data_IF_603056137662
#
_entry.id   IF_603056137662
#
_cell.length_a   1.000
_cell.length_b   1.000
_cell.length_c   1.000
_cell.angle_alpha   90.00
_cell.angle_beta   90.00
_cell.angle_gamma   90.00
#
_symmetry.space_group_name_H-M   'P 1'
#
loop_
_entity.id
_entity.type
_entity.pdbx_description
1 polymer ?
#
# COMPACT_ATOMS: atom_id res chain seq x y z
N UNK A 1 3.33 1.42 -4.71
CA UNK A 1 2.20 0.83 -4.80
C UNK A 1 2.21 -1.04 -4.74
N UNK A 2 1.44 -1.82 -4.24
CA UNK A 2 2.05 -3.11 -3.99
C UNK A 2 1.41 -4.20 -4.65
N UNK A 3 1.98 -5.28 -5.96
CA UNK A 3 1.21 -6.61 -6.00
C UNK A 3 0.99 -7.23 -4.91
N UNK A 4 -0.07 -8.46 -5.02
CA UNK A 4 0.15 -9.58 -4.30
C UNK A 4 0.86 -11.03 -4.91
N UNK A 5 1.33 -11.34 -3.35
CA UNK A 5 1.87 -13.06 -4.07
C UNK A 5 1.52 -14.12 -2.67
N UNK A 6 1.08 -14.90 -3.31
CA UNK A 6 0.50 -16.02 -2.33
C UNK A 6 1.45 -16.52 -1.34
N UNK A 7 1.54 -16.95 -0.37
CA UNK A 7 2.39 -17.33 0.75
C UNK A 7 2.39 -18.81 0.63
N UNK A 8 1.79 -19.16 -0.31
CA UNK A 8 2.45 -20.90 -0.70
C UNK A 8 3.30 -20.50 -1.45
N UNK A 9 3.38 -19.96 -2.23
CA UNK A 9 4.29 -19.46 -3.60
C UNK A 9 6.38 -19.74 -2.96
N UNK A 10 6.26 -18.80 -1.55
CA UNK A 10 7.54 -18.97 -0.89
C UNK A 10 7.77 -20.40 -0.07
N UNK A 11 6.39 -21.03 0.64
CA UNK A 11 7.10 -22.59 0.75
C UNK A 11 7.61 -22.99 -0.45
N UNK A 12 7.29 -23.41 -1.32
CA UNK A 12 7.39 -24.02 -2.45
C UNK A 12 8.74 -23.47 -2.63
N UNK A 13 8.53 -22.12 -3.52
CA UNK A 13 9.89 -21.72 -4.30
C UNK A 13 10.39 -20.77 -3.22
N UNK A 14 11.30 -20.53 -2.25
CA UNK A 14 11.82 -19.34 -1.33
C UNK A 14 12.90 -18.71 -2.48
N UNK A 15 13.24 -19.02 -3.25
CA UNK A 15 14.07 -18.14 -3.95
C UNK A 15 13.34 -16.57 -4.56
N UNK A 16 11.94 -17.45 -4.68
CA UNK A 16 10.95 -16.41 -5.31
C UNK A 16 11.19 -14.95 -4.37
N UNK A 17 11.57 -15.00 -3.28
CA UNK A 17 11.83 -13.94 -2.28
C UNK A 17 12.91 -13.23 -2.52
N UNK A 18 13.92 -13.62 -2.71
CA UNK A 18 14.65 -12.98 -3.55
C UNK A 18 14.51 -11.91 -4.80
N UNK A 19 13.50 -12.35 -5.53
CA UNK A 19 12.99 -11.40 -6.83
C UNK A 19 13.16 -10.25 -6.88
N UNK A 20 13.49 -9.38 -7.66
CA UNK A 20 13.50 -7.75 -7.58
C UNK A 20 11.62 -7.45 -7.46
N UNK A 21 11.73 -6.55 -6.93
CA UNK A 21 9.88 -5.68 -7.21
C UNK A 21 9.61 -6.06 -8.78
N UNK A 22 7.98 -5.51 -8.51
CA UNK A 22 7.83 -5.14 -9.84
C UNK A 22 8.36 -4.07 -10.08
N UNK A 23 8.58 -4.17 -12.34
CA UNK A 23 9.04 -2.62 -12.29
C UNK A 23 8.70 -1.56 -12.13
N UNK A 24 9.45 -0.47 -11.82
CA UNK A 24 9.33 0.70 -11.83
C UNK A 24 9.39 0.85 -10.12
N UNK A 25 9.84 2.09 -9.66
CA UNK A 25 10.27 2.56 -8.66
C UNK A 25 8.88 2.78 -7.42
N UNK A 26 8.63 2.76 -6.26
CA UNK A 26 7.84 2.61 -5.37
C UNK A 26 7.40 2.25 -5.55
N UNK A 27 7.32 0.67 -5.15
CA UNK A 27 6.47 -0.98 -5.90
C UNK A 27 7.68 -1.85 -4.72
N UNK A 28 6.30 -2.98 -4.76
CA UNK A 28 6.73 -3.99 -4.00
C UNK A 28 5.34 -5.05 -3.75
N UNK A 29 5.87 -6.06 -3.07
CA UNK A 29 5.00 -7.67 -3.29
C UNK A 29 4.29 -7.01 -1.46
N UNK A 30 3.08 -7.78 -1.48
CA UNK A 30 2.60 -7.81 -0.33
C UNK A 30 2.14 -9.50 -0.28
N UNK A 31 2.55 -10.23 0.55
CA UNK A 31 2.46 -11.81 0.63
C UNK A 31 0.69 -11.90 1.38
N UNK A 32 0.53 -12.89 0.46
CA UNK A 32 -0.87 -12.92 1.00
C UNK A 32 -1.50 -14.51 1.38
N UNK A 33 -1.54 -15.15 2.95
CA UNK A 33 -2.14 -16.20 3.83
C UNK A 33 -3.25 -16.77 2.83
N UNK A 34 -3.58 -17.54 1.56
CA UNK A 34 -4.72 -18.36 1.44
C UNK A 34 -5.32 -18.82 1.90
N UNK A 35 -6.40 -19.75 2.03
CA UNK A 35 -7.25 -20.75 2.31
C UNK A 35 -6.37 -22.46 2.80
N UNK A 36 -5.76 -22.57 1.45
CA UNK A 36 -4.27 -23.52 1.88
C UNK A 36 -3.62 -23.53 2.61
N UNK A 37 -3.22 -22.42 3.38
CA UNK A 37 -2.64 -21.75 4.10
C UNK A 37 -2.61 -22.02 5.58
N UNK A 38 -3.83 -22.24 5.59
CA UNK A 38 -5.22 -22.07 6.94
C UNK A 38 -4.89 -23.24 8.02
N UNK A 39 -4.07 -24.60 7.39
CA UNK A 39 -4.73 -25.87 7.85
C UNK A 39 -3.37 -26.40 8.90
N UNK A 40 -2.43 -25.43 9.48
CA UNK A 40 -1.25 -25.58 9.36
C UNK A 40 -0.68 -26.29 11.11
N UNK A 41 -0.97 -25.17 12.14
CA UNK A 41 -0.51 -25.21 13.31
C UNK A 41 -0.80 -23.88 14.65
N UNK A 42 -1.68 -24.48 14.90
CA UNK A 42 -2.68 -23.91 15.81
C UNK A 42 -2.18 -24.69 16.95
N UNK A 43 -0.81 -23.57 17.86
CA UNK A 43 -0.83 -24.20 19.00
C UNK A 43 -1.54 -23.91 20.26
N UNK A 44 -1.95 -25.19 20.86
CA UNK A 44 -2.93 -24.68 22.36
C UNK A 44 -1.90 -24.23 22.99
N UNK A 45 -2.45 -23.52 23.93
CA UNK A 45 -1.98 -22.48 24.63
C UNK A 45 -2.10 -22.75 26.02
N UNK A 46 -1.94 -23.00 27.45
CA UNK A 46 -2.09 -23.23 28.47
C UNK A 46 -3.56 -22.91 29.33
N UNK A 47 -4.16 -21.94 28.19
CA UNK A 47 -5.28 -20.90 29.27
C UNK A 47 -6.16 -21.56 27.74
N UNK A 48 -6.16 -21.87 26.62
CA UNK A 48 -7.18 -22.11 25.37
C UNK A 48 -6.08 -21.87 24.18
N UNK A 49 -6.69 -21.94 23.05
CA UNK A 49 -6.24 -21.93 21.72
C UNK A 49 -5.35 -20.61 22.00
N UNK A 50 -4.40 -20.83 21.52
CA UNK A 50 -2.86 -19.44 21.26
C UNK A 50 -4.01 -18.67 19.67
N UNK A 51 -4.85 -17.30 20.06
CA UNK A 51 -5.54 -17.26 19.08
C UNK A 51 -5.35 -16.82 17.46
N UNK A 52 -4.10 -17.53 16.81
CA UNK A 52 -3.93 -17.82 15.49
C UNK A 52 -2.80 -18.79 15.33
N UNK A 53 -2.83 -18.90 13.83
CA UNK A 53 -1.51 -20.10 13.49
C UNK A 53 -0.33 -18.90 13.85
N UNK A 54 0.62 -20.33 14.54
CA UNK A 54 2.33 -19.99 14.59
C UNK A 54 2.65 -19.60 13.10
N UNK A 55 3.40 -18.50 12.98
CA UNK A 55 4.26 -18.00 11.48
C UNK A 55 6.00 -18.64 12.41
N UNK A 56 6.32 -19.27 11.47
CA UNK A 56 7.44 -20.36 11.28
C UNK A 56 9.23 -20.19 10.57
N UNK A 57 8.32 -19.38 9.19
CA UNK A 57 9.16 -19.22 8.08
C UNK A 57 8.94 -17.33 8.27
N UNK A 58 9.62 -16.61 6.84
CA UNK A 58 9.85 -15.63 6.69
C UNK A 58 9.30 -15.86 4.62
N UNK A 59 8.60 -14.99 4.38
CA UNK A 59 8.47 -13.59 4.08
C UNK A 59 6.70 -13.97 5.07
N UNK A 60 6.80 -12.71 5.82
CA UNK A 60 5.21 -12.71 6.86
C UNK A 60 3.85 -12.24 5.62
N UNK A 61 3.32 -12.49 6.27
CA UNK A 61 1.74 -12.94 5.31
C UNK A 61 0.99 -10.87 6.09
N UNK A 62 0.73 -10.18 4.77
CA UNK A 62 0.28 -9.20 5.62
C UNK A 62 -1.19 -8.84 5.24
N UNK A 63 -1.92 -10.01 4.97
CA UNK A 63 -3.64 -10.13 4.76
C UNK A 63 -4.20 -10.48 5.74
N UNK A 64 -3.09 -10.59 7.20
CA UNK A 64 -2.82 -11.21 8.83
C UNK A 64 -2.41 -9.89 9.75
N UNK A 65 -2.90 -10.19 10.64
CA UNK A 65 -2.13 -9.53 12.19
C UNK A 65 -1.17 -10.54 12.64
N UNK A 66 -0.47 -9.79 13.22
CA UNK A 66 0.86 -10.93 13.41
C UNK A 66 1.10 -10.14 14.97
N UNK A 67 0.78 -11.25 16.14
CA UNK A 67 1.59 -11.01 17.52
C UNK A 67 2.57 -11.10 17.68
N UNK A 68 3.32 -10.06 17.83
CA UNK A 68 4.88 -10.95 18.07
C UNK A 68 4.86 -11.21 20.08
N UNK A 69 5.23 -12.09 20.45
CA UNK A 69 4.98 -12.64 21.48
C UNK A 69 6.30 -13.06 22.02
N UNK A 70 6.97 -12.54 23.41
CA UNK A 70 8.55 -13.18 24.08
C UNK A 70 7.54 -13.10 25.71
N UNK A 71 8.10 -14.28 26.46
CA UNK A 71 7.99 -14.54 27.48
C UNK A 71 9.72 -14.40 28.63
N UNK A 72 10.00 -13.61 29.47
CA UNK A 72 10.99 -14.03 30.53
C UNK A 72 10.20 -14.76 31.42
N UNK A 73 11.64 -15.33 31.81
CA UNK A 73 10.82 -16.14 33.18
C UNK A 73 11.64 -15.87 34.09
N UNK A 74 11.22 -15.37 35.29
CA UNK A 74 12.44 -14.73 36.61
C UNK A 74 12.09 -15.77 37.47
N UNK A 75 12.51 -16.78 37.75
CA UNK A 75 12.48 -17.84 39.07
C UNK A 75 11.17 -18.12 38.72
N UNK A 76 10.07 -18.41 39.60
CA UNK A 76 9.09 -18.88 39.42
C UNK A 76 7.90 -17.95 38.65
N UNK A 77 8.33 -16.77 38.31
CA UNK A 77 7.65 -15.95 37.85
C UNK A 77 7.68 -16.08 36.09
N UNK A 78 6.44 -15.42 35.58
CA UNK A 78 6.92 -15.23 34.13
C UNK A 78 5.87 -13.93 33.19
N UNK A 79 6.67 -13.36 32.65
CA UNK A 79 6.37 -12.05 32.30
C UNK A 79 6.12 -12.19 31.02
N UNK A 80 4.91 -12.62 30.12
CA UNK A 80 4.67 -12.42 28.81
C UNK A 80 4.44 -10.62 28.09
N UNK A 81 5.38 -10.75 27.06
CA UNK A 81 5.10 -9.24 26.21
C UNK A 81 4.78 -9.34 25.42
N UNK A 82 3.27 -9.24 24.57
CA UNK A 82 3.11 -8.87 23.15
C UNK A 82 2.86 -7.38 22.39
N UNK A 83 3.14 -7.51 21.45
CA UNK A 83 2.66 -6.38 20.60
C UNK A 83 2.37 -7.02 19.07
N UNK A 84 1.01 -6.86 18.70
CA UNK A 84 0.23 -6.72 17.28
C UNK A 84 -0.04 -5.78 16.30
N UNK A 85 1.01 -6.24 15.36
CA UNK A 85 1.38 -5.69 14.09
C UNK A 85 1.23 -6.18 12.66
N UNK A 86 1.06 -4.90 12.01
CA UNK A 86 0.96 -5.53 10.57
C UNK A 86 2.55 -5.21 10.29
N UNK A 87 3.20 -6.16 9.57
CA UNK A 87 4.80 -6.10 9.02
C UNK A 87 4.24 -5.59 7.36
N UNK A 88 4.72 -4.32 7.32
CA UNK A 88 4.45 -3.85 5.71
C UNK A 88 6.11 -3.66 5.20
N UNK A 89 6.10 -4.52 3.61
CA UNK A 89 7.28 -4.50 3.34
C UNK A 89 8.29 -2.96 3.05
N UNK A 90 8.53 -3.02 2.96
CA UNK A 90 9.70 -1.63 2.76
C UNK A 90 9.50 -1.54 1.43
N UNK A 91 9.05 -0.48 0.48
CA UNK A 91 9.03 -0.79 -1.50
C UNK A 91 10.30 -0.71 -1.66
N UNK A 92 10.56 -1.07 -3.09
CA UNK A 92 11.56 -0.96 -3.81
C UNK A 92 12.88 -1.92 -3.21
N UNK A 93 12.39 -2.86 -2.85
CA UNK A 93 13.08 -3.97 -1.74
C UNK A 93 12.67 -5.59 -2.44
N UNK A 94 13.52 -6.62 -2.23
CA UNK A 94 13.06 -7.98 -2.34
C UNK A 94 12.74 -8.16 -0.97
N UNK A 95 11.68 -8.89 -0.88
CA UNK A 95 10.91 -9.97 0.17
C UNK A 95 12.32 -10.43 1.13
N UNK A 96 13.20 -11.28 0.67
CA UNK A 96 14.16 -11.24 1.24
C UNK A 96 15.27 -10.38 1.80
N UNK A 97 14.99 -9.48 1.76
CA UNK A 97 15.82 -8.21 2.55
C UNK A 97 14.96 -8.29 3.65
N UNK A 98 13.54 -8.81 4.10
CA UNK A 98 13.15 -8.79 5.36
C UNK A 98 12.88 -7.55 6.21
N UNK A 99 12.99 -6.32 5.38
CA UNK A 99 12.45 -4.72 5.90
C UNK A 99 11.05 -4.28 5.89
N UNK A 100 10.53 -4.29 7.09
CA UNK A 100 9.32 -3.33 7.06
C UNK A 100 9.64 -2.40 7.81
N UNK A 101 8.14 -1.84 7.89
CA UNK A 101 7.23 -0.73 8.62
C UNK A 101 6.40 -1.63 9.51
N UNK A 102 6.79 -1.12 11.03
CA UNK A 102 5.62 -2.39 12.15
C UNK A 102 4.82 -1.07 12.59
N UNK A 103 3.76 -1.64 12.04
CA UNK A 103 2.64 -1.25 11.78
C UNK A 103 1.70 -1.67 12.99
N UNK A 104 1.68 -0.25 14.15
CA UNK A 104 1.02 -1.38 15.49
C UNK A 104 -0.84 -1.25 15.06
N UNK A 105 -1.11 -2.06 14.93
CA UNK A 105 -2.82 -2.84 15.00
C UNK A 105 -3.80 -2.85 16.06
N UNK A 106 -3.49 -2.66 17.45
CA UNK A 106 -4.37 -2.71 18.40
C UNK A 106 -3.96 -1.74 19.15
N UNK A 107 -5.04 -1.19 20.02
CA UNK A 107 -5.02 -0.10 21.28
C UNK A 107 -4.69 0.76 21.21
N UNK A 108 -3.82 1.87 21.80
CA UNK A 108 -3.89 3.08 21.93
C UNK A 108 -3.30 4.02 20.39
N UNK A 109 -2.35 3.02 20.37
CA UNK A 109 -1.24 3.19 19.55
C UNK A 109 -1.71 2.63 17.91
N UNK A 110 -2.80 2.05 17.78
CA UNK A 110 -2.87 1.74 16.73
C UNK A 110 -2.98 2.93 15.42
N UNK A 111 -2.38 2.48 14.17
CA UNK A 111 -2.08 2.65 13.02
C UNK A 111 -1.11 3.53 13.44
N UNK A 112 -0.16 3.80 14.30
CA UNK A 112 1.23 4.31 14.14
C UNK A 112 2.69 3.19 13.78
N UNK A 113 3.79 3.51 13.50
CA UNK A 113 4.26 2.83 13.57
C UNK A 113 5.76 2.64 14.58
N UNK A 114 6.10 1.45 15.06
CA UNK A 114 7.08 1.62 15.88
C UNK A 114 8.52 2.13 15.00
N UNK A 115 9.02 2.87 15.60
CA UNK A 115 10.18 4.18 15.53
C UNK A 115 11.63 2.76 16.45
N UNK A 116 13.02 2.51 16.09
CA UNK A 116 13.98 2.71 16.84
C UNK A 116 14.51 3.60 17.64
N UNK A 117 14.93 3.44 18.60
CA UNK A 117 15.38 4.62 19.21
C UNK A 117 16.91 4.56 19.22
N UNK A 118 17.66 5.45 19.22
CA UNK A 118 19.15 6.03 19.08
C UNK A 118 19.79 5.65 20.60
N UNK A 119 21.04 6.36 20.13
CA UNK A 119 21.64 6.04 21.38
C UNK A 119 22.00 7.88 22.21
N UNK A 120 21.19 8.57 21.76
CA UNK A 120 21.03 9.82 22.32
C UNK A 120 19.42 9.85 22.83
N UNK A 121 18.70 8.74 22.82
CA UNK A 121 17.52 8.44 23.46
C UNK A 121 18.05 7.71 24.64
N UNK A 122 19.49 6.61 24.93
CA UNK A 122 19.72 6.34 26.03
C UNK A 122 19.71 6.99 27.54
N UNK A 123 19.25 6.52 28.23
CA UNK A 123 18.78 6.94 29.73
C UNK A 123 20.20 6.26 30.97
N UNK A 124 20.86 6.91 31.51
CA UNK A 124 21.36 6.23 32.68
C UNK A 124 21.08 6.07 33.57
N UNK A 125 20.87 4.12 33.74
CA UNK A 125 20.56 3.62 35.04
C UNK A 125 21.39 2.97 35.81
N UNK A 126 20.97 2.41 36.96
CA UNK A 126 22.22 1.93 37.83
C UNK A 126 23.04 1.33 37.29
N UNK A 127 24.57 2.34 36.91
CA UNK A 127 25.43 1.75 36.35
C UNK A 127 26.03 1.43 34.77
N UNK A 128 24.43 1.07 34.16
CA UNK A 128 24.24 0.58 32.91
C UNK A 128 23.08 1.92 31.70
N UNK A 129 23.76 1.49 30.39
CA UNK A 129 23.23 2.81 29.37
C UNK A 129 21.86 1.76 29.17
N UNK A 130 20.70 2.45 29.27
CA UNK A 130 19.54 1.48 29.38
C UNK A 130 18.43 2.49 28.00
N UNK A 131 18.25 1.30 27.28
CA UNK A 131 17.53 2.15 26.30
C UNK A 131 16.31 2.27 26.66
N UNK A 132 16.00 3.90 26.30
CA UNK A 132 14.14 4.13 26.54
C UNK A 132 13.82 4.54 25.28
N UNK A 133 13.00 3.31 25.10
CA UNK A 133 11.84 3.22 23.71
C UNK A 133 11.13 4.15 23.34
N UNK A 134 11.44 4.77 22.52
CA UNK A 134 11.02 5.90 21.53
C UNK A 134 9.11 5.54 21.42
N UNK A 135 8.31 6.76 21.38
CA UNK A 135 6.99 6.25 21.43
C UNK A 135 6.87 5.77 20.32
N UNK A 136 5.51 5.10 19.50
CA UNK A 136 5.61 5.09 18.06
C UNK A 136 5.17 6.53 17.56
N UNK A 137 5.34 6.66 16.47
CA UNK A 137 5.05 7.76 15.58
C UNK A 137 4.15 7.85 13.94
N UNK A 138 3.36 8.80 13.69
CA UNK A 138 3.14 8.50 12.13
C UNK A 138 3.71 8.22 11.46
N UNK A 139 3.38 6.96 10.71
CA UNK A 139 4.32 7.55 9.52
C UNK A 139 4.58 8.30 8.26
N UNK A 140 6.36 8.26 7.96
CA UNK A 140 7.10 8.85 7.49
C UNK A 140 8.05 8.08 6.91
N UNK A 141 8.18 8.15 5.22
CA UNK A 141 8.73 7.66 4.30
C UNK A 141 10.42 7.94 4.53
N UNK A 142 10.71 9.32 4.85
CA UNK A 142 12.22 9.71 5.36
C UNK A 142 12.64 9.42 6.39
N UNK A 143 11.96 8.80 7.04
CA UNK A 143 12.56 8.05 8.37
C UNK A 143 12.74 6.74 8.91
N UNK A 144 14.07 6.78 8.69
CA UNK A 144 15.12 5.29 8.18
C UNK A 144 14.58 4.47 9.69
N UNK A 145 14.42 5.26 11.00
CA UNK A 145 14.03 4.98 12.16
C UNK A 145 13.06 4.30 12.32
N UNK A 146 11.34 3.83 11.19
CA UNK A 146 11.16 3.58 11.49
C UNK A 146 10.63 2.08 10.38
N UNK A 147 12.25 1.70 9.83
CA UNK A 147 12.46 0.71 9.16
C UNK A 147 12.77 -0.13 10.05
N UNK A 148 12.29 -1.58 10.26
CA UNK A 148 13.40 -2.45 10.46
C UNK A 148 13.46 -4.47 9.68
N UNK A 149 14.57 -4.46 9.98
CA UNK A 149 14.88 -5.53 9.07
C UNK A 149 14.84 -6.84 10.67
N UNK A 150 14.19 -7.78 10.32
CA UNK A 150 13.30 -9.67 10.51
C UNK A 150 14.58 -10.23 10.46
N UNK A 151 15.32 -10.60 11.22
CA UNK A 151 16.02 -12.05 11.13
C UNK A 151 15.54 -12.89 11.74
N UNK A 152 15.23 -14.26 10.87
CA UNK A 152 14.73 -15.56 11.75
C UNK A 152 15.81 -16.25 12.13
N UNK A 153 16.24 -16.05 13.42
CA UNK A 153 17.81 -17.24 13.66
C UNK A 153 17.72 -18.28 14.14
N UNK A 154 16.33 -19.07 14.17
CA UNK A 154 16.02 -20.40 14.23
C UNK A 154 14.26 -20.76 13.55
N UNK A 155 14.07 -21.67 12.48
CA UNK A 155 12.34 -21.55 12.81
C UNK A 155 11.55 -21.15 13.56
N UNK A 156 11.00 -20.30 13.33
CA UNK A 156 9.73 -19.78 14.39
C UNK A 156 10.17 -19.31 15.46
N UNK A 157 11.81 -18.33 15.38
CA UNK A 157 12.30 -18.12 16.58
C UNK A 157 12.67 -16.68 15.93
N UNK A 158 12.47 -15.63 16.43
CA UNK A 158 12.88 -14.06 14.90
C UNK A 158 13.49 -13.07 16.30
N UNK A 159 14.50 -12.13 15.65
CA UNK A 159 14.87 -11.09 16.24
C UNK A 159 15.03 -9.80 15.23
N UNK A 160 14.81 -8.67 15.75
CA UNK A 160 14.96 -7.64 14.85
C UNK A 160 16.16 -6.73 15.11
N UNK A 161 16.87 -6.22 13.54
CA UNK A 161 17.57 -4.86 13.67
C UNK A 161 16.95 -3.49 13.24
N UNK A 162 17.62 -2.74 13.79
CA UNK A 162 17.37 -1.68 12.73
C UNK A 162 17.99 -1.31 11.65
N UNK A 163 17.44 -0.58 10.51
CA UNK A 163 18.47 -0.22 9.45
C UNK A 163 19.20 0.46 9.16
N UNK A 164 18.39 1.11 9.91
CA UNK A 164 19.68 2.59 10.67
C UNK A 164 20.92 2.51 11.38
N UNK A 165 21.66 2.57 10.94
CA UNK A 165 23.27 2.33 11.45
C UNK A 165 23.31 2.29 12.99
N UNK A 166 22.61 3.36 13.83
CA UNK A 166 22.65 3.51 15.25
C UNK A 166 21.09 3.01 15.50
N UNK A 167 20.47 2.68 14.99
CA UNK A 167 19.39 2.25 15.57
C UNK A 167 19.20 1.05 16.34
N UNK A 168 18.26 1.35 17.63
CA UNK A 168 17.79 0.17 18.32
C UNK A 168 16.36 -0.29 18.18
N UNK A 169 15.99 -1.35 17.57
CA UNK A 169 14.47 -1.68 17.81
C UNK A 169 13.54 -1.57 19.09
N UNK A 170 12.61 -1.39 19.00
CA UNK A 170 11.72 -1.60 20.13
C UNK A 170 11.76 -2.99 20.80
N UNK A 171 11.88 -2.60 22.12
CA UNK A 171 12.32 -3.82 23.39
C UNK A 171 12.07 -5.39 22.70
N UNK A 172 10.69 -5.24 22.87
CA UNK A 172 10.29 -6.82 22.50
C UNK A 172 11.08 -7.03 21.01
N UNK A 173 11.34 -6.32 19.97
CA UNK A 173 11.87 -6.77 18.76
C UNK A 173 13.62 -6.85 19.10
N UNK A 174 13.60 -6.00 19.61
CA UNK A 174 15.32 -6.58 20.11
C UNK A 174 15.84 -7.71 21.02
N UNK A 175 15.05 -8.12 21.50
CA UNK A 175 15.10 -9.87 22.14
C UNK A 175 15.18 -10.75 21.48
N UNK A 176 16.33 -11.53 21.80
CA UNK A 176 16.15 -13.26 20.75
C UNK A 176 15.29 -13.89 20.93
N UNK A 177 14.70 -14.51 19.87
CA UNK A 177 13.87 -15.96 19.94
C UNK A 177 12.41 -15.78 20.06
N UNK A 178 12.05 -14.30 19.49
CA UNK A 178 10.63 -14.16 20.30
C UNK A 178 9.90 -14.76 19.01
N UNK A 179 8.50 -15.24 19.28
CA UNK A 179 7.61 -16.31 18.13
C UNK A 179 6.55 -15.12 18.05
N UNK A 180 5.86 -15.43 16.92
CA UNK A 180 5.04 -15.09 15.87
C UNK A 180 3.86 -15.71 15.60
N UNK A 181 2.65 -15.44 16.19
CA UNK A 181 1.42 -15.56 15.92
C UNK A 181 0.55 -14.85 14.86
N UNK A 182 -0.05 -15.63 13.83
CA UNK A 182 -0.37 -14.78 12.67
C UNK A 182 -2.70 -15.37 13.10
N UNK A 183 -3.29 -14.05 13.15
CA UNK A 183 -4.51 -14.32 13.64
C UNK A 183 -5.77 -13.30 11.90
N UNK A 184 -6.28 -13.80 11.59
CA UNK A 184 -7.43 -13.65 10.49
C UNK A 184 -7.96 -12.35 11.50
N UNK A 185 -7.64 -11.05 10.60
CA UNK A 185 -8.22 -9.80 11.45
C UNK A 185 -9.67 -9.68 10.70
N UNK A 186 -10.61 -9.12 11.27
CA UNK A 186 -12.55 -8.78 11.09
C UNK A 186 -12.18 -7.76 10.39
N UNK A 187 -11.33 -6.80 9.34
CA UNK A 187 -11.47 -5.30 9.22
C UNK A 187 -10.90 -5.33 7.76
N UNK A 188 -9.97 -6.51 7.33
CA UNK A 188 -9.59 -6.69 6.51
C UNK A 188 -9.21 -7.89 5.84
N UNK A 189 -9.33 -8.24 4.52
CA UNK A 189 -9.36 -9.32 4.01
C UNK A 189 -8.29 -8.72 2.65
N UNK A 190 -7.16 -9.54 1.93
CA UNK A 190 -6.50 -9.05 1.12
C UNK A 190 -6.48 -9.68 -0.29
N UNK A 191 -7.14 -9.87 -1.62
CA UNK A 191 -7.39 -10.56 -2.51
C UNK A 191 -6.41 -10.13 -3.36
N UNK A 192 -6.27 -11.03 -4.37
CA UNK A 192 -5.03 -11.33 -5.34
C UNK A 192 -4.77 -10.28 -6.37
N UNK A 193 -3.85 -9.17 -6.86
CA UNK A 193 -3.54 -7.94 -7.13
C UNK A 193 -1.73 -8.65 -8.16
N UNK A 194 -2.42 -8.84 -8.98
CA UNK A 194 -0.91 -9.21 -10.40
C UNK A 194 0.18 -8.06 -10.18
N UNK A 195 -0.92 -6.66 -10.23
CA UNK A 195 -0.10 -5.36 -10.70
C UNK A 195 -0.90 -5.11 -12.15
N UNK A 196 -0.02 -4.81 -12.88
CA UNK A 196 -0.61 -4.50 -14.31
C UNK A 196 -0.36 -5.91 -15.44
N UNK A 197 -1.72 -6.13 -15.91
CA UNK A 197 -1.60 -6.67 -17.19
C UNK A 197 -1.17 -6.14 -18.67
N UNK A 198 0.11 -6.14 -18.66
CA UNK A 198 0.39 -5.44 -19.81
C UNK A 198 0.05 -6.02 -20.91
N UNK A 199 -0.46 -7.47 -21.05
CA UNK A 199 -0.90 -7.77 -22.04
C UNK A 199 -2.59 -7.42 -22.94
N UNK A 200 -3.39 -7.58 -21.53
CA UNK A 200 -4.97 -7.08 -21.84
C UNK A 200 -4.86 -5.42 -21.41
N UNK A 201 -3.81 -4.57 -20.72
CA UNK A 201 -3.86 -3.03 -21.30
C UNK A 201 -3.24 -3.03 -23.17
N UNK A 202 -2.52 -3.93 -23.44
CA UNK A 202 -2.67 -3.37 -25.14
C UNK A 202 -3.48 -3.62 -25.77
N UNK A 203 -4.43 -5.26 -25.47
CA UNK A 203 -5.14 -5.86 -26.39
C UNK A 203 -6.21 -4.88 -26.28
N UNK A 204 -7.25 -4.01 -25.26
CA UNK A 204 -7.89 -3.49 -25.37
C UNK A 204 -7.76 -1.61 -25.77
N UNK A 205 -6.48 -1.45 -26.34
CA UNK A 205 -6.37 -0.57 -27.92
C UNK A 205 -6.77 -0.85 -29.04
N UNK A 206 -6.68 -2.38 -29.40
CA UNK A 206 -6.37 -2.87 -30.60
C UNK A 206 -7.91 -3.55 -30.44
N UNK A 207 -8.47 -4.38 -29.38
CA UNK A 207 -9.95 -5.11 -30.13
C UNK A 207 -10.89 -4.23 -30.33
N UNK A 208 -10.92 -2.59 -29.96
CA UNK A 208 -12.06 -1.48 -30.40
C UNK A 208 -11.98 -1.56 -32.02
N UNK A 209 -10.85 -1.90 -32.80
CA UNK A 209 -11.19 -1.60 -34.37
C UNK A 209 -11.69 -2.89 -34.53
N UNK A 210 -12.62 -3.97 -33.98
CA UNK A 210 -12.91 -5.43 -34.56
C UNK A 210 -14.20 -6.15 -34.04
N UNK A 211 -15.31 -5.30 -33.37
CA UNK A 211 -16.39 -5.89 -32.41
C UNK A 211 -17.47 -5.00 -33.03
N UNK A 212 -18.16 -5.69 -34.46
CA UNK A 212 -19.40 -5.95 -34.63
C UNK A 212 -19.99 -6.49 -33.87
N UNK A 213 -21.36 -5.74 -33.56
CA UNK A 213 -22.29 -5.97 -32.73
C UNK A 213 -22.29 -6.25 -31.02
N UNK A 214 -23.24 -6.02 -30.42
CA UNK A 214 -23.77 -5.78 -29.37
C UNK A 214 -23.32 -5.95 -28.01
N UNK A 215 -23.66 -4.93 -27.29
CA UNK A 215 -24.15 -4.65 -25.77
C UNK A 215 -23.94 -3.18 -25.59
N UNK A 216 -25.03 -2.32 -25.31
CA UNK A 216 -24.73 -1.26 -24.01
C UNK A 216 -23.81 -0.98 -23.10
N UNK A 217 -23.04 -0.58 -22.97
CA UNK A 217 -22.73 -0.11 -21.84
C UNK A 217 -20.82 -0.98 -21.69
N UNK A 218 -19.55 0.55 -22.04
CA UNK A 218 -18.23 0.07 -21.92
C UNK A 218 -17.76 -0.18 -20.99
N UNK A 219 -17.97 -1.65 -20.38
CA UNK A 219 -17.31 -2.65 -19.52
C UNK A 219 -16.37 -1.55 -19.09
N UNK A 220 -15.88 -1.01 -17.75
CA UNK A 220 -14.69 -0.66 -17.37
C UNK A 220 -14.00 -1.50 -16.99
N UNK A 221 -12.73 -1.92 -17.85
CA UNK A 221 -12.35 -3.58 -17.25
C UNK A 221 -10.67 -2.67 -16.43
N UNK A 222 -11.07 -3.62 -15.36
CA UNK A 222 -9.33 -3.25 -14.54
C UNK A 222 -8.22 -3.95 -15.28
N UNK A 223 -7.70 -3.23 -15.98
CA UNK A 223 -6.45 -4.11 -16.57
C UNK A 223 -4.63 -3.63 -15.51
N UNK A 224 -4.76 -3.31 -14.69
CA UNK A 224 -4.28 -3.40 -13.25
C UNK A 224 -4.56 -3.36 -12.39
N UNK A 225 -4.53 -4.18 -11.15
CA UNK A 225 -4.75 -4.05 -9.43
C UNK A 225 -3.36 -4.23 -8.80
N UNK A 226 -3.31 -3.17 -7.40
CA UNK A 226 -2.61 -2.98 -6.31
C UNK A 226 -3.39 -3.46 -5.32
N UNK A 227 -2.50 -3.10 -4.26
CA UNK A 227 -3.06 -2.24 -2.88
C UNK A 227 -2.05 -1.37 -2.43
N UNK A 228 -2.60 -0.61 -1.56
CA UNK A 228 -1.62 0.73 -0.98
C UNK A 228 -2.00 0.59 0.85
N UNK A 229 -0.99 0.28 1.66
CA UNK A 229 -1.21 0.63 2.97
C UNK A 229 -2.06 2.03 3.49
N UNK A 230 -2.74 2.16 4.29
CA UNK A 230 -3.35 2.88 4.60
C UNK A 230 -2.77 4.45 5.11
N UNK A 231 -1.85 4.44 5.33
CA UNK A 231 -0.85 5.41 5.43
C UNK A 231 -0.08 6.42 4.49
N UNK A 232 -0.83 5.70 3.56
CA UNK A 232 -0.10 5.99 1.50
C UNK A 232 -0.85 6.84 1.60
N UNK A 233 -1.78 6.98 2.19
CA UNK A 233 -3.53 7.81 1.55
C UNK A 233 -3.98 8.68 2.81
N UNK A 234 -4.28 9.71 2.65
CA UNK A 234 -4.86 10.70 3.53
C UNK A 234 -6.01 10.79 3.41
N UNK A 235 -6.97 10.33 4.19
CA UNK A 235 -8.47 11.12 3.97
C UNK A 235 -8.43 12.64 4.88
N UNK A 236 -9.33 13.60 4.34
CA UNK A 236 -9.45 14.36 5.28
C UNK A 236 -10.51 14.52 6.29
N UNK A 237 -10.33 14.45 7.37
CA UNK A 237 -11.32 14.84 8.92
C UNK A 237 -11.06 13.15 9.34
N UNK A 238 -10.63 12.31 8.92
CA UNK A 238 -10.40 11.30 9.21
C UNK A 238 -8.62 11.10 10.25
N UNK A 239 -9.18 11.56 11.27
CA UNK A 239 -7.64 11.89 12.18
C UNK A 239 -8.49 11.30 14.07
N UNK A 240 -7.55 10.54 14.35
CA UNK A 240 -6.20 10.29 14.59
C UNK A 240 -6.15 8.65 13.34
N UNK A 241 -4.99 8.07 13.24
CA UNK A 241 -4.48 7.36 12.33
C UNK A 241 -5.22 5.73 12.81
N UNK A 242 -5.38 5.28 13.54
CA UNK A 242 -6.30 4.71 14.33
C UNK A 242 -7.66 4.55 14.02
N UNK A 243 -7.85 5.88 13.34
CA UNK A 243 -9.69 5.57 12.94
C UNK A 243 -9.55 5.18 11.19
N UNK A 244 -8.74 5.85 10.86
CA UNK A 244 -8.15 5.84 9.73
C UNK A 244 -7.68 3.77 9.15
N UNK A 245 -6.88 3.33 9.90
CA UNK A 245 -6.52 1.56 9.75
C UNK A 245 -8.12 0.88 10.21
N UNK A 246 -8.88 1.65 10.84
CA UNK A 246 -10.49 1.08 11.42
C UNK A 246 -11.15 0.70 10.41
N UNK A 247 -11.23 2.51 9.59
CA UNK A 247 -11.92 2.51 8.19
C UNK A 247 -11.34 1.23 6.99
N UNK A 248 -10.11 1.50 6.94
CA UNK A 248 -9.55 0.48 5.73
C UNK A 248 -7.70 0.17 6.12
N UNK A 249 -7.31 -0.72 6.45
CA UNK A 249 -6.19 -0.93 6.45
C UNK A 249 -5.14 -0.58 5.21
N UNK A 250 -5.65 -0.95 4.11
CA UNK A 250 -5.33 -0.82 2.98
C UNK A 250 -6.17 -0.06 1.87
N UNK A 251 -5.99 -0.01 1.15
CA UNK A 251 -6.37 0.51 -0.58
C UNK A 251 -6.40 -0.14 -1.62
N UNK A 252 -7.45 -0.75 -2.34
CA UNK A 252 -7.43 -1.24 -3.25
C UNK A 252 -7.33 0.09 -4.67
N UNK A 253 -6.06 -0.17 -5.55
CA UNK A 253 -5.77 0.87 -6.44
C UNK A 253 -5.78 -0.50 -7.81
N UNK A 254 -6.80 0.42 -8.36
CA UNK A 254 -7.20 -0.24 -10.13
C UNK A 254 -6.73 0.52 -10.82
N UNK A 255 -6.38 0.80 -12.26
CA UNK A 255 -6.13 1.19 -13.39
C UNK A 255 -7.40 0.75 -14.47
N UNK A 256 -7.96 1.34 -14.67
CA UNK A 256 -9.11 0.83 -15.82
C UNK A 256 -9.07 1.46 -17.03
N UNK A 257 -9.36 1.14 -18.05
CA UNK A 257 -9.21 1.83 -19.24
C UNK A 257 -10.80 1.78 -19.77
N UNK A 258 -10.99 2.97 -20.47
CA UNK A 258 -12.05 3.46 -21.48
C UNK A 258 -11.89 4.40 -22.37
N UNK A 259 -13.04 4.07 -23.71
CA UNK A 259 -13.10 5.36 -24.63
C UNK A 259 -13.27 6.42 -24.39
N UNK A 260 -13.43 7.47 -24.52
CA UNK A 260 -13.97 8.84 -24.04
C UNK A 260 -14.42 9.79 -25.07
N UNK A 261 -15.61 9.89 -25.78
CA UNK A 261 -15.43 11.23 -27.15
C UNK A 261 -15.80 12.17 -26.12
N UNK A 262 -14.71 13.66 -26.03
CA UNK A 262 -14.85 14.64 -25.72
C UNK A 262 -16.15 15.18 -26.37
N UNK A 263 -17.11 15.20 -25.83
CA UNK A 263 -18.32 16.34 -26.67
C UNK A 263 -17.75 17.09 -27.75
N UNK A 264 -18.85 17.43 -28.71
CA UNK A 264 -18.30 18.62 -29.71
C UNK A 264 -18.06 19.99 -28.97
N UNK A 265 -16.29 20.13 -28.68
CA UNK A 265 -16.23 21.06 -28.00
C UNK A 265 -15.42 22.55 -29.04
N UNK A 266 -16.41 23.21 -28.51
CA UNK A 266 -16.69 24.34 -30.35
C UNK A 266 -15.39 24.88 -29.84
N UNK A 267 -14.85 24.86 -31.41
CA UNK A 267 -13.44 25.53 -31.45
C UNK A 267 -13.69 26.72 -30.48
N UNK A 268 -12.25 27.11 -29.88
CA UNK A 268 -12.17 27.73 -28.55
C UNK A 268 -12.19 27.84 -27.34
N UNK A 269 -13.04 26.36 -27.20
CA UNK A 269 -12.91 26.03 -25.58
C UNK A 269 -11.86 25.89 -24.89
N UNK A 270 -11.82 26.02 -23.46
CA UNK A 270 -10.78 25.66 -22.48
C UNK A 270 -10.12 23.98 -22.90
N UNK A 271 -8.46 24.48 -22.96
CA UNK A 271 -7.98 23.19 -22.98
C UNK A 271 -8.15 22.19 -22.40
N UNK A 272 -8.41 21.04 -23.34
CA UNK A 272 -8.56 19.80 -22.61
C UNK A 272 -7.35 19.58 -21.60
N UNK A 273 -7.90 19.17 -20.09
CA UNK A 273 -7.00 18.53 -19.01
C UNK A 273 -6.46 17.25 -19.58
N UNK A 274 -5.28 17.35 -19.70
CA UNK A 274 -4.56 15.82 -19.96
C UNK A 274 -4.80 14.75 -18.85
N UNK A 275 -4.77 15.49 -16.89
CA UNK A 275 -5.62 14.72 -15.67
C UNK A 275 -6.80 15.63 -14.91
N UNK A 276 -7.00 14.79 -14.79
CA UNK A 276 -8.04 15.14 -13.75
C UNK A 276 -7.93 14.36 -12.63
N UNK A 277 -8.40 14.81 -11.21
CA UNK A 277 -8.56 14.11 -9.79
C UNK A 277 -10.08 14.91 -9.46
N UNK A 278 -10.77 13.02 -8.94
CA UNK A 278 -11.62 13.13 -8.63
C UNK A 278 -12.20 12.69 -6.91
N UNK A 279 -12.12 13.21 -6.30
CA UNK A 279 -12.51 12.67 -4.88
C UNK A 279 -13.84 12.01 -4.74
N UNK A 280 -13.83 10.67 -4.25
CA UNK A 280 -15.09 10.26 -3.96
C UNK A 280 -15.23 9.37 -5.27
N UNK A 281 -14.54 9.70 -6.32
CA UNK A 281 -14.47 9.46 -7.96
C UNK A 281 -16.08 9.87 -8.74
N UNK A 282 -16.15 11.30 -8.26
CA UNK A 282 -16.95 11.71 -8.88
C UNK A 282 -16.99 13.84 -9.36
N UNK A 283 -16.21 13.86 -7.86
CA UNK A 283 -16.22 15.56 -7.27
C UNK A 283 -14.77 16.16 -7.61
N UNK A 284 -14.93 17.12 -8.67
CA UNK A 284 -13.99 17.74 -9.33
C UNK A 284 -12.89 18.03 -8.34
N UNK A 285 -11.70 17.15 -8.38
CA UNK A 285 -10.26 18.05 -7.31
C UNK A 285 -9.71 18.51 -8.25
N UNK A 286 -8.43 19.65 -7.64
CA UNK A 286 -7.36 20.34 -8.29
C UNK A 286 -5.88 19.93 -7.17
N UNK A 287 -4.66 19.65 -7.63
CA UNK A 287 -3.87 19.53 -6.98
C UNK A 287 -3.60 21.12 -6.55
N UNK A 288 -3.31 20.82 -4.50
CA UNK A 288 -3.02 22.22 -4.03
C UNK A 288 -1.34 22.52 -4.55
N UNK A 289 -1.04 23.73 -4.16
CA UNK A 289 0.37 24.01 -4.53
C UNK A 289 1.08 23.81 -3.25
N UNK A 290 2.37 23.03 -3.54
CA UNK A 290 2.50 23.01 -2.72
C UNK A 290 3.05 23.72 -1.21
N UNK A 291 2.87 23.52 -0.21
CA UNK A 291 2.49 24.14 0.61
C UNK A 291 2.99 23.65 1.94
N UNK A 292 3.84 24.75 2.51
CA UNK A 292 4.84 24.09 3.79
C UNK A 292 4.20 23.41 4.76
N UNK A 293 2.85 24.21 4.82
CA UNK A 293 2.01 23.34 6.24
C UNK A 293 1.90 21.77 6.13
N UNK A 294 2.11 21.39 5.46
CA UNK A 294 1.90 19.52 5.36
C UNK A 294 2.71 19.10 4.51
N UNK A 295 4.06 19.01 5.15
CA UNK A 295 5.51 18.34 4.61
C UNK A 295 5.49 17.41 3.51
N UNK A 296 5.77 17.63 2.82
CA UNK A 296 6.52 17.41 1.58
C UNK A 296 5.99 15.65 1.19
N UNK A 297 5.91 14.66 1.97
CA UNK A 297 5.57 13.47 2.10
C UNK A 297 4.17 13.27 1.25
N UNK A 298 3.42 14.06 1.32
CA UNK A 298 2.66 13.78 0.37
C UNK A 298 1.90 15.30 -0.85
N UNK A 299 1.34 14.35 -1.46
CA UNK A 299 0.35 15.20 -2.70
C UNK A 299 -0.97 15.97 -2.21
N UNK A 300 -1.28 16.81 -2.07
CA UNK A 300 -2.64 17.01 -1.65
C UNK A 300 -3.79 17.15 -3.16
N UNK A 301 -4.49 17.00 -2.66
CA UNK A 301 -5.56 17.23 -3.69
C UNK A 301 -7.16 17.63 -3.05
N UNK A 302 -8.10 18.91 -3.24
CA UNK A 302 -9.07 19.60 -3.45
C UNK A 302 -9.74 19.63 -3.41
N UNK A 303 -11.29 19.26 -3.21
CA UNK A 303 -12.36 19.79 -4.16
C UNK A 303 -12.66 21.09 -4.02
N UNK A 304 -12.87 21.90 -4.53
CA UNK A 304 -13.48 23.60 -4.67
C UNK A 304 -14.99 23.52 -3.92
N UNK A 305 -15.38 22.31 -4.32
CA UNK A 305 -16.89 22.32 -4.82
C UNK A 305 -17.52 22.10 -3.05
N UNK A 306 -16.73 20.75 -2.22
CA UNK A 306 -17.00 20.27 -1.30
C UNK A 306 -15.81 20.85 -0.14
N UNK A 307 -14.67 20.97 0.08
CA UNK A 307 -13.80 21.82 1.05
C UNK A 307 -12.89 20.34 1.08
N UNK A 308 -13.21 19.18 0.80
CA UNK A 308 -12.82 18.16 1.13
C UNK A 308 -11.39 17.94 0.45
N UNK A 309 -10.57 17.11 1.24
CA UNK A 309 -9.42 16.83 0.61
C UNK A 309 -9.05 15.60 0.59
N UNK A 310 -7.89 14.78 -0.12
CA UNK A 310 -7.16 13.93 -0.03
C UNK A 310 -5.44 13.77 -0.44
N UNK A 311 -4.63 13.39 0.55
CA UNK A 311 -3.62 13.44 0.45
C UNK A 311 -2.94 12.06 0.19
N UNK A 312 -2.01 12.10 -0.89
CA UNK A 312 -1.63 10.46 -1.46
C UNK A 312 -0.32 10.93 -1.31
N UNK A 313 0.66 9.37 -0.84
CA UNK A 313 2.45 10.00 -0.28
C UNK A 313 3.16 9.99 -2.05
N UNK A 314 3.86 11.03 -1.46
CA UNK A 314 4.62 11.27 -2.68
C UNK A 314 5.05 10.17 -4.11
N UNK A 315 5.61 9.04 -3.49
CA UNK A 315 5.66 7.56 -3.44
C UNK A 315 4.43 6.88 -4.58
N UNK A 316 3.84 6.89 -4.39
CA UNK A 316 2.41 6.46 -4.73
C UNK A 316 1.45 7.08 -5.91
N UNK A 317 2.20 8.79 -5.90
CA UNK A 317 1.71 9.80 -6.77
C UNK A 317 2.93 9.95 -7.81
N UNK A 318 3.80 9.75 -7.72
CA UNK A 318 4.90 9.17 -8.71
C UNK A 318 4.62 7.88 -9.36
N UNK A 319 4.75 6.83 -8.93
CA UNK A 319 4.05 5.70 -9.53
C UNK A 319 3.34 5.30 -10.03
N UNK A 320 1.86 5.77 -9.63
CA UNK A 320 1.05 6.41 -10.96
C UNK A 320 1.18 7.15 -12.01
N UNK A 321 1.92 8.28 -12.03
CA UNK A 321 2.32 9.22 -13.05
C UNK A 321 3.45 8.17 -13.87
N UNK A 322 4.38 7.41 -12.98
CA UNK A 322 5.22 6.60 -14.22
C UNK A 322 4.42 5.20 -14.93
N UNK A 323 3.71 4.51 -14.42
CA UNK A 323 2.51 3.86 -15.17
C UNK A 323 2.05 4.12 -16.31
N UNK A 324 2.04 5.56 -16.30
CA UNK A 324 1.26 6.43 -17.16
C UNK A 324 2.36 6.86 -18.11
N UNK A 325 2.92 7.74 -18.11
CA UNK A 325 4.59 7.63 -18.99
C UNK A 325 4.67 6.74 -19.48
N UNK A 326 5.02 5.39 -18.99
CA UNK A 326 5.59 4.28 -19.33
C UNK A 326 4.10 3.71 -20.50
N UNK A 327 2.83 3.91 -20.13
CA UNK A 327 1.81 3.92 -21.12
C UNK A 327 2.12 4.71 -22.31
N UNK A 328 2.46 6.03 -22.51
CA UNK A 328 2.77 6.80 -23.54
C UNK A 328 1.60 8.50 -23.22
N UNK A 329 1.45 8.26 -21.96
CA UNK A 329 0.46 9.36 -21.64
C UNK A 329 1.70 10.72 -21.64
N UNK A 330 0.90 11.85 -22.07
CA UNK A 330 1.74 13.07 -21.90
C UNK A 330 1.12 14.29 -20.91
N UNK A 331 1.59 15.06 -20.26
CA UNK A 331 1.50 16.04 -19.60
C UNK A 331 1.00 17.40 -20.03
N UNK A 332 0.63 17.55 -21.31
CA UNK A 332 0.19 18.80 -21.65
C UNK A 332 -1.56 18.50 -22.32
N UNK A 333 -1.97 19.77 -22.21
CA UNK A 333 -3.31 20.06 -22.41
C UNK A 333 -3.33 20.47 -24.21
N UNK A 334 -4.14 19.67 -24.74
CA UNK A 334 -4.32 20.34 -26.33
C UNK A 334 -5.79 21.19 -26.46
N UNK A 335 -5.73 21.52 -27.14
CA UNK A 335 -7.31 22.56 -28.11
C UNK A 335 -8.17 21.22 -28.23
N UNK A 336 -9.29 21.36 -27.68
CA UNK A 336 -10.34 20.44 -28.02
C UNK A 336 -10.44 20.07 -29.32
N UNK A 337 -10.69 21.09 -30.15
CA UNK A 337 -10.59 20.92 -32.03
C UNK A 337 -9.29 20.07 -32.52
N UNK A 338 -8.33 20.29 -32.23
CA UNK A 338 -6.99 19.44 -32.47
C UNK A 338 -7.39 17.90 -32.69
N UNK A 339 -8.41 17.51 -31.33
CA UNK A 339 -9.00 16.03 -30.90
C UNK A 339 -9.71 15.49 -31.95
N UNK A 340 -9.24 15.55 -33.71
CA UNK A 340 -10.24 15.19 -34.38
C UNK A 340 -11.77 14.50 -34.47
N UNK A 341 -12.70 14.92 -33.26
CA UNK A 341 -14.00 14.27 -33.65
C UNK A 341 -14.01 12.83 -32.93
N UNK A 342 -13.16 12.31 -32.50
CA UNK A 342 -13.16 11.24 -32.41
C UNK A 342 -13.40 11.06 -31.22
N UNK A 343 -12.81 9.06 -30.38
CA UNK A 343 -13.05 8.69 -29.15
C UNK A 343 -11.39 9.17 -28.69
N UNK A 344 -11.31 9.49 -27.39
CA UNK A 344 -9.60 9.34 -26.91
C UNK A 344 -9.75 8.25 -25.43
N UNK A 345 -8.37 7.39 -25.63
CA UNK A 345 -8.10 6.66 -24.73
C UNK A 345 -7.85 7.63 -22.93
N UNK A 346 -8.66 6.82 -22.21
CA UNK A 346 -8.68 7.58 -20.55
C UNK A 346 -8.41 6.49 -19.81
N UNK A 347 -7.13 6.35 -19.16
CA UNK A 347 -6.87 5.68 -18.33
C UNK A 347 -6.89 6.17 -16.66
N UNK A 348 -7.82 5.47 -16.33
CA UNK A 348 -7.84 5.77 -14.62
C UNK A 348 -7.49 5.13 -13.69
N UNK A 349 -6.70 5.81 -12.59
CA UNK A 349 -6.86 5.14 -11.62
C UNK A 349 -7.63 5.10 -10.51
N UNK A 350 -8.27 4.31 -9.82
CA UNK A 350 -9.39 4.23 -8.43
C UNK A 350 -8.46 3.85 -7.50
N UNK A 351 -8.64 4.48 -6.55
CA UNK A 351 -8.35 4.31 -5.07
C UNK A 351 -9.77 4.29 -4.02
N UNK A 352 -9.68 2.88 -3.79
CA UNK A 352 -11.02 2.22 -3.10
C UNK A 352 -10.87 1.74 -1.38
N UNK A 353 -11.37 1.88 -0.67
CA UNK A 353 -11.10 1.06 0.81
C UNK A 353 -11.43 -0.22 0.19
N UNK A 354 -11.40 -1.00 0.95
CA UNK A 354 -11.80 -2.24 1.01
C UNK A 354 -13.12 -2.61 1.12
N UNK A 355 -14.16 -1.84 1.79
CA UNK A 355 -15.68 -2.10 1.60
C UNK A 355 -16.05 -1.64 0.20
N UNK A 356 -15.33 -1.50 -1.32
CA UNK A 356 -15.50 -0.66 -2.12
C UNK A 356 -15.85 0.49 -2.31
N UNK A 357 -15.78 1.54 -1.50
CA UNK A 357 -15.91 2.72 -1.45
C UNK A 357 -15.24 3.78 -2.09
N UNK A 358 -14.81 3.85 -3.12
CA UNK A 358 -13.70 5.53 -3.31
C UNK A 358 -13.43 6.19 -3.06
N UNK A 359 -12.59 6.16 -2.81
CA UNK A 359 -11.52 7.71 -1.78
C UNK A 359 -11.05 8.70 -3.00
N UNK A 360 -10.60 8.23 -4.13
CA UNK A 360 -10.33 9.36 -5.24
C UNK A 360 -9.83 8.58 -6.01
N UNK A 361 -10.04 9.22 -7.45
CA UNK A 361 -9.86 8.77 -8.72
C UNK A 361 -8.66 9.69 -9.36
N UNK A 362 -8.23 9.41 -10.72
CA UNK A 362 -7.59 9.91 -11.44
C UNK A 362 -7.49 9.29 -12.80
N UNK A 363 -8.43 10.15 -13.52
CA UNK A 363 -8.57 10.49 -14.87
C UNK A 363 -7.06 10.77 -15.85
N UNK A 364 -5.98 9.93 -16.63
CA UNK A 364 -5.06 10.38 -17.40
C UNK A 364 -5.88 10.65 -18.83
N UNK A 365 -5.41 11.40 -19.69
CA UNK A 365 -6.35 11.47 -21.52
C UNK A 365 -5.15 11.29 -21.93
N UNK A 366 -5.04 10.13 -22.96
CA UNK A 366 -4.16 10.20 -23.70
C UNK A 366 -4.19 10.99 -24.73
N UNK A 367 -4.26 11.84 -25.10
CA UNK A 367 -4.80 13.25 -26.39
C UNK A 367 -3.81 12.33 -27.16
N UNK A 368 -3.06 11.49 -27.16
CA UNK A 368 -2.08 10.86 -28.73
C UNK A 368 -3.11 9.68 -29.13
N UNK A 369 -3.70 9.36 -28.14
CA UNK A 369 -4.30 7.89 -28.58
C UNK A 369 -6.06 8.36 -28.98
N UNK A 370 -6.27 8.72 -30.77
CA UNK A 370 -7.39 9.07 -30.72
C UNK A 370 -7.88 7.76 -31.73
N UNK A 371 -9.04 7.44 -31.70
CA UNK A 371 -9.88 6.32 -32.38
C UNK A 371 -10.88 7.08 -33.24
N UNK A 372 -10.77 7.19 -34.48
CA UNK A 372 -11.59 7.82 -35.82
C UNK A 372 -12.69 6.95 -35.19
N UNK A 373 -14.09 8.08 -35.77
CA UNK A 373 -15.48 7.43 -35.29
C UNK A 373 -15.60 6.49 -36.98
N UNK A 374 -15.95 5.52 -36.55
CA UNK A 374 -16.82 4.57 -37.58
C UNK A 374 -17.88 5.20 -38.55
N UNK A 375 -17.45 5.77 -39.18
CA UNK A 375 -18.66 6.37 -40.30
C UNK A 375 -19.40 5.37 -40.82
#
# INVERSE_FOLDING_TARGET
MYATKPLSLFKSHPEAASRPPPEGRNSGYLVVKGADDEGGDDETCCWGTCGGSRVRELPFPQNRVLTVRYTEHHGESSSTYADAVVFVPVPDQPLASNRYYPVIATGKHKGLVRACSTEEDMVQCCFCRCISDVDPRPFDPADIYQQVEIVQRRRGRFTARAVAPDGFPYFLYRKKYWRVYASKPKNFDLGEARGLDAALRSRQLSDAASVLDAFPAPARSAVGKWYSPFFLVKEDGVAPPREQMERSAFYEVTLEQRWWEPGHATAGGPKLDSRRALIGGSVEAKQEAASSRHGDAYVWFRAPATGQRVGLCASVWERMRWEEYRGGWVDEGEDPGKVGGGSVLVERFVVKRLDGTVVVAFDFVHLNKVRAKQL
#
